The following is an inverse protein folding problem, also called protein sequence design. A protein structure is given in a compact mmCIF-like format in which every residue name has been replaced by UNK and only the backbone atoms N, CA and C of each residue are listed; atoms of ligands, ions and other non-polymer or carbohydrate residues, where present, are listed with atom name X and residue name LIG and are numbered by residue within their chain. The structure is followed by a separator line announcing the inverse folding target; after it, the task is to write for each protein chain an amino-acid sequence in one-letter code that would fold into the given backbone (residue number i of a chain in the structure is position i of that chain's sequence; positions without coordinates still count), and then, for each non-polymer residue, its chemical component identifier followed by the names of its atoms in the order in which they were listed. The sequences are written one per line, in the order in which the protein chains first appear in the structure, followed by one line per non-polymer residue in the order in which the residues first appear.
data_IF_796872876332
#
_entry.id   IF_796872876332
#
_cell.length_a   1.000
_cell.length_b   1.000
_cell.length_c   1.000
_cell.angle_alpha   90.00
_cell.angle_beta   90.00
_cell.angle_gamma   90.00
#
_symmetry.space_group_name_H-M   'P 1'
#
loop_
_entity.id
_entity.type
_entity.pdbx_description
1 polymer ?
#
# COMPACT_ATOMS: atom_id res chain seq x y z
N UNK A 1 12.81 -21.13 -0.28
CA UNK A 1 11.53 -20.80 0.04
C UNK A 1 11.50 -20.35 1.50
N UNK A 2 11.57 -18.73 1.58
CA UNK A 2 11.77 -18.47 3.23
C UNK A 2 10.11 -17.72 3.52
N UNK A 3 9.29 -18.02 3.56
CA UNK A 3 8.16 -17.47 3.46
C UNK A 3 8.01 -17.12 5.68
N UNK A 4 8.04 -15.44 5.68
CA UNK A 4 7.71 -15.20 6.86
C UNK A 4 7.50 -15.99 8.27
N UNK A 5 8.50 -17.02 8.72
CA UNK A 5 7.71 -17.73 9.37
C UNK A 5 7.01 -17.91 10.65
N UNK A 6 6.74 -16.42 10.75
CA UNK A 6 6.25 -15.79 12.53
C UNK A 6 4.60 -15.24 11.93
N UNK A 7 3.86 -14.83 11.20
CA UNK A 7 2.88 -14.12 10.84
C UNK A 7 1.69 -13.36 12.15
N UNK A 8 2.61 -12.75 12.70
CA UNK A 8 1.99 -12.81 13.91
C UNK A 8 0.95 -11.22 13.72
N UNK A 9 0.15 -11.57 14.85
CA UNK A 9 -1.01 -10.44 14.46
C UNK A 9 -1.16 -8.94 15.82
N UNK A 10 -1.10 -8.18 15.39
CA UNK A 10 -1.32 -6.84 16.43
C UNK A 10 -2.67 -6.01 16.37
N UNK A 11 -2.09 -5.89 17.98
CA UNK A 11 -3.30 -5.41 18.35
C UNK A 11 -3.65 -4.37 18.88
N UNK A 12 -4.51 -3.56 18.79
CA UNK A 12 -4.53 -1.45 19.06
C UNK A 12 -5.45 -1.65 19.69
N UNK A 13 -5.14 -0.38 20.75
CA UNK A 13 -6.62 -0.35 21.70
C UNK A 13 -7.27 0.96 20.82
N UNK A 14 -8.57 1.12 21.42
CA UNK A 14 -9.82 1.94 21.26
C UNK A 14 -8.93 3.41 21.06
N UNK A 15 -7.74 3.73 20.97
CA UNK A 15 -7.43 4.84 20.89
C UNK A 15 -6.32 4.79 19.72
N UNK A 16 -6.53 3.66 19.17
CA UNK A 16 -5.26 3.64 18.44
C UNK A 16 -3.87 3.42 18.51
N UNK A 17 -3.66 3.14 19.73
CA UNK A 17 -2.04 2.72 20.30
C UNK A 17 -1.86 1.26 20.90
N UNK A 18 -0.98 0.83 19.73
CA UNK A 18 -0.15 -0.32 19.74
C UNK A 18 -0.11 -1.01 21.08
N UNK A 19 -0.32 -2.29 21.17
CA UNK A 19 -0.66 -3.11 22.61
C UNK A 19 0.05 -4.51 22.48
N UNK A 20 -0.17 -5.19 21.68
CA UNK A 20 0.87 -6.35 21.60
C UNK A 20 1.01 -6.72 20.12
N UNK A 21 1.57 -7.54 19.95
CA UNK A 21 1.85 -8.71 18.86
C UNK A 21 1.49 -10.20 19.35
N UNK A 22 0.95 -10.89 18.46
CA UNK A 22 0.74 -12.33 18.72
C UNK A 22 1.93 -13.66 17.82
N UNK A 23 1.37 -14.33 17.84
CA UNK A 23 2.24 -15.61 17.24
C UNK A 23 1.03 -16.19 16.14
N UNK A 24 0.04 -15.43 15.71
CA UNK A 24 -1.20 -16.42 15.28
C UNK A 24 -0.98 -17.03 14.09
N UNK A 25 -0.35 -16.23 13.21
CA UNK A 25 0.26 -16.38 11.52
C UNK A 25 -0.71 -16.19 10.89
N UNK A 26 -1.65 -14.91 10.99
CA UNK A 26 -2.24 -14.21 10.17
C UNK A 26 -2.28 -12.28 9.49
N UNK A 27 -0.85 -12.24 10.25
CA UNK A 27 -0.67 -10.68 9.89
C UNK A 27 -1.78 -9.65 10.20
N UNK A 28 -3.00 -9.86 10.97
CA UNK A 28 -4.02 -8.96 10.84
C UNK A 28 -3.36 -8.41 12.08
N UNK A 29 -4.99 -7.02 11.79
CA UNK A 29 -4.72 -5.65 12.60
C UNK A 29 -5.60 -6.09 13.43
N UNK A 30 -6.03 -5.66 14.71
CA UNK A 30 -7.23 -5.90 15.56
C UNK A 30 -7.04 -4.73 16.38
N UNK A 31 -8.56 -3.85 16.61
CA UNK A 31 -8.66 -2.91 17.55
C UNK A 31 -9.56 -3.21 18.30
N UNK A 32 -9.37 -3.68 19.78
CA UNK A 32 -9.88 -3.55 21.18
C UNK A 32 -10.58 -2.71 21.73
N UNK A 33 -11.99 -2.79 21.06
CA UNK A 33 -13.28 -2.06 21.55
C UNK A 33 -14.26 -2.33 22.14
N UNK A 34 -14.96 -2.14 23.30
CA UNK A 34 -15.66 -2.56 24.60
C UNK A 34 -15.09 -3.73 24.97
N UNK A 35 -13.91 -4.56 25.17
CA UNK A 35 -13.88 -5.70 25.22
C UNK A 35 -14.00 -6.65 23.70
N UNK A 36 -14.55 -6.30 23.02
CA UNK A 36 -14.14 -6.95 21.45
C UNK A 36 -13.03 -6.72 20.49
N UNK A 37 -12.52 -7.27 19.62
CA UNK A 37 -11.69 -6.92 18.87
C UNK A 37 -12.36 -6.91 17.23
N UNK A 38 -12.13 -6.05 17.02
CA UNK A 38 -12.76 -5.74 15.34
C UNK A 38 -11.25 -5.33 14.49
N UNK A 39 -11.49 -5.94 13.33
CA UNK A 39 -10.91 -5.73 12.35
C UNK A 39 -10.82 -4.16 11.67
N UNK A 40 -9.93 -3.55 11.13
CA UNK A 40 -9.85 -1.94 10.60
C UNK A 40 -11.20 -1.78 10.03
N UNK A 41 -11.21 -2.15 8.80
CA UNK A 41 -12.24 -2.45 7.78
C UNK A 41 -13.74 -2.73 8.66
N UNK A 42 -14.08 -3.15 9.85
CA UNK A 42 -14.99 -2.67 10.35
C UNK A 42 -15.56 -2.38 11.34
N UNK A 43 -14.82 -0.90 11.52
CA UNK A 43 -14.75 0.15 11.68
C UNK A 43 -15.44 1.23 11.34
N UNK A 44 -16.26 1.59 11.84
CA UNK A 44 -17.56 2.76 11.01
C UNK A 44 -16.26 4.34 11.01
N UNK A 45 -15.80 4.53 10.39
CA UNK A 45 -15.33 5.78 10.26
C UNK A 45 -16.05 7.00 9.70
N UNK A 46 -17.44 6.92 9.68
CA UNK A 46 -18.50 8.15 9.93
C UNK A 46 -18.09 9.24 11.07
N UNK A 47 -17.90 8.09 12.17
CA UNK A 47 -17.83 8.72 13.49
C UNK A 47 -16.10 9.02 13.60
N UNK A 48 -16.32 10.33 14.00
CA UNK A 48 -14.77 11.36 14.28
C UNK A 48 -13.80 10.46 15.32
N UNK A 49 -14.33 10.16 16.27
CA UNK A 49 -13.26 9.08 17.29
C UNK A 49 -12.67 7.76 15.96
N UNK A 50 -13.37 7.18 15.30
CA UNK A 50 -12.84 6.14 15.00
C UNK A 50 -11.67 6.20 13.81
N UNK A 51 -11.87 7.29 13.36
CA UNK A 51 -11.33 8.44 12.46
C UNK A 51 -9.78 8.55 12.84
N UNK A 52 -10.06 9.13 14.13
CA UNK A 52 -8.65 9.40 15.15
C UNK A 52 -7.77 7.98 15.27
N UNK A 53 -8.66 6.94 15.55
CA UNK A 53 -7.82 5.40 16.19
C UNK A 53 -7.36 5.02 14.94
N UNK A 54 -8.08 5.03 13.42
CA UNK A 54 -7.51 4.72 12.05
C UNK A 54 -6.12 5.38 11.75
N UNK A 55 -6.28 6.75 12.09
CA UNK A 55 -4.94 7.84 11.70
C UNK A 55 -3.87 7.32 12.83
N UNK A 56 -4.21 6.86 13.70
CA UNK A 56 -2.94 6.58 14.78
C UNK A 56 -2.37 5.20 14.08
N UNK A 57 -3.44 4.19 13.96
CA UNK A 57 -2.75 3.05 13.48
C UNK A 57 -2.24 3.21 12.00
N UNK A 58 -2.55 4.17 11.28
CA UNK A 58 -1.99 4.20 9.52
C UNK A 58 -0.23 4.91 9.79
N UNK A 59 -0.42 6.02 11.13
CA UNK A 59 0.88 6.93 11.39
C UNK A 59 1.83 5.49 12.40
N UNK A 60 1.41 4.40 12.74
CA UNK A 60 2.41 3.41 13.41
C UNK A 60 2.70 2.88 12.57
N UNK A 61 2.23 2.37 11.59
CA UNK A 61 2.50 1.78 10.51
C UNK A 61 3.60 2.27 9.37
N UNK A 62 3.36 3.68 9.21
CA UNK A 62 4.27 4.44 8.21
C UNK A 62 5.37 4.99 9.33
N UNK A 63 5.37 5.25 10.22
CA UNK A 63 6.76 5.32 11.30
C UNK A 63 7.72 3.45 10.74
N UNK A 64 6.99 2.69 10.47
CA UNK A 64 7.54 1.30 10.13
C UNK A 64 7.95 1.27 9.33
N UNK A 65 7.41 1.91 8.33
CA UNK A 65 8.03 2.26 6.67
C UNK A 65 8.88 3.41 6.35
N UNK A 66 9.65 3.45 7.48
CA UNK A 66 10.23 4.70 7.59
C UNK A 66 9.92 6.70 6.42
N UNK A 67 8.23 6.47 6.48
CA UNK A 67 7.86 7.63 6.20
C UNK A 67 7.62 8.60 7.29
N UNK A 68 8.43 9.75 7.35
CA UNK A 68 8.67 10.64 8.27
C UNK A 68 7.46 11.97 8.21
N UNK A 69 6.56 12.34 8.63
CA UNK A 69 5.52 13.13 8.52
C UNK A 69 5.11 14.30 9.81
N UNK A 70 4.67 15.16 9.63
CA UNK A 70 3.89 16.14 10.65
C UNK A 70 2.79 15.53 11.38
N UNK A 71 2.09 14.79 12.95
CA UNK A 71 1.58 14.63 13.36
C UNK A 71 0.80 15.80 14.00
N UNK A 72 -0.36 15.45 14.69
CA UNK A 72 -1.11 16.52 15.21
C UNK A 72 -0.09 17.07 16.28
N UNK A 73 -0.78 18.57 15.74
CA UNK A 73 -0.70 19.70 16.76
C UNK A 73 1.51 20.03 16.45
N UNK A 74 1.42 19.36 14.79
CA UNK A 74 3.18 20.04 14.70
C UNK A 74 3.94 19.15 15.21
N UNK A 75 3.55 18.24 15.88
CA UNK A 75 4.75 17.25 16.09
C UNK A 75 5.81 16.05 14.95
N UNK A 76 6.69 16.34 14.96
CA UNK A 76 7.26 15.39 14.85
C UNK A 76 7.74 13.58 14.43
N UNK A 77 7.14 12.98 12.89
CA UNK A 77 7.35 11.66 13.49
C UNK A 77 8.28 11.36 12.37
N UNK A 78 9.58 10.67 13.07
CA UNK A 78 10.81 10.20 12.12
C UNK A 78 11.60 11.80 11.31
N UNK A 79 12.47 11.46 10.98
CA UNK A 79 13.75 13.09 10.38
C UNK A 79 13.16 13.41 8.96
N UNK A 80 12.94 14.82 9.53
CA UNK A 80 12.65 15.78 8.48
C UNK A 80 11.31 15.45 7.88
N UNK A 81 10.44 15.98 8.73
CA UNK A 81 9.14 15.77 8.90
C UNK A 81 8.59 16.44 7.80
N UNK A 82 7.90 15.97 6.39
CA UNK A 82 7.19 16.60 5.39
C UNK A 82 5.90 15.93 5.43
N UNK A 83 4.42 16.78 4.93
CA UNK A 83 3.19 16.40 5.35
C UNK A 83 2.62 15.93 6.18
N UNK A 84 1.15 15.11 5.86
CA UNK A 84 0.83 14.23 7.10
C UNK A 84 0.93 13.19 6.35
N UNK A 85 0.30 12.34 7.33
CA UNK A 85 0.01 10.94 6.83
C UNK A 85 -1.72 10.61 7.88
N UNK A 86 -2.66 9.92 7.47
CA UNK A 86 -3.44 9.49 8.24
C UNK A 86 -4.44 8.81 6.70
N UNK A 87 -6.19 8.95 6.93
CA UNK A 87 -6.91 9.10 6.18
C UNK A 87 -7.86 9.96 5.55
N UNK A 88 -8.25 9.50 4.39
CA UNK A 88 -8.82 10.79 3.32
C UNK A 88 -9.78 9.83 3.00
N UNK A 89 -11.35 10.52 2.86
CA UNK A 89 -12.29 9.82 2.28
C UNK A 89 -11.79 9.94 0.64
N UNK A 90 -12.59 9.09 -0.47
CA UNK A 90 -12.61 8.66 -1.54
C UNK A 90 -13.81 8.39 -2.54
N UNK A 91 -14.32 8.53 -3.59
CA UNK A 91 -15.27 8.34 -4.54
C UNK A 91 -14.80 6.77 -5.02
N UNK A 92 -13.59 6.42 -4.96
CA UNK A 92 -13.40 5.04 -5.81
C UNK A 92 -12.97 4.13 -4.74
N UNK A 93 -14.20 3.03 -4.48
CA UNK A 93 -13.70 2.06 -4.37
C UNK A 93 -12.42 1.28 -4.47
N UNK A 94 -11.77 1.19 -5.23
CA UNK A 94 -10.93 0.62 -5.62
C UNK A 94 -9.34 1.47 -5.34
N UNK A 95 -9.52 2.72 -5.27
CA UNK A 95 -8.43 2.77 -4.38
C UNK A 95 -7.72 2.82 -2.80
N UNK A 96 -7.23 2.39 -2.34
CA UNK A 96 -6.83 1.74 -1.43
C UNK A 96 -5.99 3.03 -0.24
N UNK A 97 -4.99 4.09 -1.52
CA UNK A 97 -4.33 4.81 -0.67
C UNK A 97 -3.99 5.88 -1.83
N UNK A 98 -3.72 7.04 -1.43
CA UNK A 98 -3.17 8.10 -1.88
C UNK A 98 -2.27 9.36 -1.51
N UNK A 99 -1.44 9.77 -2.73
CA UNK A 99 -0.56 10.55 -2.18
C UNK A 99 -1.15 11.93 -3.09
N UNK A 100 -0.97 13.23 -2.34
CA UNK A 100 -1.00 14.06 -2.58
C UNK A 100 -0.49 15.52 -2.33
N UNK A 101 0.59 15.74 -3.11
CA UNK A 101 1.95 16.69 -2.49
C UNK A 101 2.01 15.77 -1.78
N UNK A 102 2.87 16.54 -0.32
CA UNK A 102 3.67 15.88 0.88
C UNK A 102 2.52 14.46 1.73
N UNK A 103 1.35 14.85 1.19
CA UNK A 103 0.40 14.01 1.91
C UNK A 103 0.23 12.96 1.80
N UNK A 104 0.47 11.41 2.47
CA UNK A 104 -0.20 10.26 2.44
C UNK A 104 -1.15 9.97 3.07
N UNK A 105 -2.08 9.03 2.50
CA UNK A 105 -3.72 8.64 2.85
C UNK A 105 -4.26 7.58 2.83
N UNK A 106 -4.63 6.51 4.19
CA UNK A 106 -5.29 5.47 3.56
C UNK A 106 -6.97 5.84 3.37
N UNK A 107 -7.40 5.57 1.80
CA UNK A 107 -8.33 5.66 1.38
C UNK A 107 -9.93 5.62 2.01
N UNK A 108 -10.83 5.95 2.48
CA UNK A 108 -12.21 5.37 3.09
C UNK A 108 -13.45 5.57 2.34
N UNK A 109 -13.72 4.53 1.83
CA UNK A 109 -15.22 4.56 1.03
C UNK A 109 -15.84 4.47 1.94
N UNK A 110 -17.40 5.20 1.34
CA UNK A 110 -18.44 4.92 2.44
C UNK A 110 -18.22 5.00 4.03
N UNK A 111 -17.00 5.27 4.39
CA UNK A 111 -16.79 5.14 5.62
C UNK A 111 -16.03 4.12 6.14
N UNK A 112 -15.74 3.28 5.73
CA UNK A 112 -15.12 2.04 6.00
C UNK A 112 -13.73 2.00 4.74
N UNK A 113 -12.52 1.32 5.46
CA UNK A 113 -11.41 1.01 4.64
C UNK A 113 -11.90 -0.05 3.74
N UNK A 114 -10.85 -0.42 2.62
CA UNK A 114 -10.88 -1.90 2.05
C UNK A 114 -10.44 -2.72 2.94
N UNK A 115 -10.89 -4.01 3.26
CA UNK A 115 -10.22 -5.34 3.50
C UNK A 115 -9.13 -5.64 3.28
N UNK A 116 -8.23 -5.36 2.47
CA UNK A 116 -6.98 -5.57 2.65
C UNK A 116 -5.95 -4.73 3.23
N UNK A 117 -6.66 -3.70 3.98
CA UNK A 117 -6.10 -2.62 5.01
C UNK A 117 -6.15 -3.51 6.48
N UNK A 118 -6.73 -4.55 6.70
CA UNK A 118 -7.29 -5.71 7.31
C UNK A 118 -5.71 -6.51 8.18
N UNK A 119 -4.79 -5.89 6.79
CA UNK A 119 -3.63 -6.74 7.06
C UNK A 119 -2.06 -6.05 6.86
N UNK A 120 -1.34 -6.22 8.36
CA UNK A 120 0.04 -4.93 8.30
C UNK A 120 0.75 -5.12 6.89
N UNK A 121 0.98 -6.04 6.57
CA UNK A 121 2.15 -6.39 4.84
C UNK A 121 1.44 -5.68 4.04
N UNK A 122 -0.02 -5.87 3.83
CA UNK A 122 -0.45 -5.13 2.66
C UNK A 122 -0.55 -3.41 2.95
N UNK A 123 -0.80 -3.32 4.55
CA UNK A 123 -0.90 -2.01 4.39
C UNK A 123 0.67 -0.81 4.35
N UNK A 124 1.32 -1.59 4.71
CA UNK A 124 2.87 -1.15 5.02
C UNK A 124 2.83 -0.94 3.95
N UNK A 125 3.19 -2.68 2.40
CA UNK A 125 3.41 -2.06 0.86
C UNK A 125 2.62 -1.30 0.36
N UNK A 126 1.21 -0.78 0.56
CA UNK A 126 0.46 0.61 0.13
C UNK A 126 1.28 1.78 1.05
N UNK A 127 1.60 2.06 2.07
CA UNK A 127 2.15 2.94 2.20
C UNK A 127 3.41 3.29 1.92
N UNK A 128 4.27 2.31 1.19
CA UNK A 128 5.69 2.11 0.63
C UNK A 128 5.14 2.16 -0.88
N UNK A 129 4.47 2.30 -1.36
CA UNK A 129 3.77 2.91 -2.36
C UNK A 129 3.69 3.88 -2.52
N UNK A 130 2.50 4.48 -1.83
CA UNK A 130 3.01 5.93 -1.67
C UNK A 130 3.73 7.20 -1.46
N UNK A 131 4.94 6.35 -0.61
CA UNK A 131 6.43 7.13 -0.01
C UNK A 131 7.00 6.96 -1.53
N UNK A 132 6.83 6.59 -2.76
CA UNK A 132 7.42 6.93 -3.75
C UNK A 132 6.95 7.93 -4.15
N UNK A 133 5.79 7.86 -4.95
CA UNK A 133 4.96 9.04 -5.12
C UNK A 133 5.46 10.12 -4.31
N UNK A 134 5.35 9.93 -2.96
CA UNK A 134 5.52 11.44 -2.12
C UNK A 134 6.95 11.95 -2.47
N UNK A 135 7.82 10.86 -2.61
CA UNK A 135 9.43 11.16 -2.94
C UNK A 135 9.28 11.82 -4.23
N UNK A 136 8.87 11.61 -5.13
CA UNK A 136 8.81 12.30 -6.93
C UNK A 136 8.62 13.12 -6.46
N UNK A 137 7.17 13.75 -6.07
CA UNK A 137 6.10 14.42 -5.29
C UNK A 137 7.15 16.10 -5.45
N UNK A 138 7.57 15.69 -4.14
CA UNK A 138 8.58 16.35 -3.63
C UNK A 138 10.03 16.85 -4.08
N UNK A 139 10.47 16.40 -5.47
CA UNK A 139 10.88 16.47 -6.55
C UNK A 139 10.77 17.76 -7.59
N UNK A 140 9.25 17.71 -7.75
CA UNK A 140 8.89 17.97 -8.80
C UNK A 140 9.26 17.09 -10.06
N UNK A 141 9.07 16.01 -9.82
CA UNK A 141 9.71 14.77 -11.25
C UNK A 141 7.98 13.97 -11.04
N UNK A 142 7.39 14.40 -11.98
CA UNK A 142 5.98 14.04 -12.70
C UNK A 142 6.37 12.85 -13.38
N UNK A 143 7.46 12.44 -13.84
CA UNK A 143 7.27 11.49 -14.54
C UNK A 143 6.85 10.31 -14.60
N UNK A 144 6.04 10.13 -13.46
CA UNK A 144 5.21 8.77 -12.99
C UNK A 144 4.12 8.95 -13.53
N UNK A 145 3.80 10.34 -14.64
CA UNK A 145 2.25 10.73 -15.15
C UNK A 145 2.07 9.86 -16.39
N UNK A 146 3.05 8.88 -16.53
CA UNK A 146 2.85 7.97 -18.26
C UNK A 146 2.71 6.88 -17.33
N UNK A 147 1.75 6.10 -18.01
CA UNK A 147 1.57 4.75 -17.38
C UNK A 147 2.68 3.88 -17.63
N UNK A 148 3.85 4.02 -18.52
CA UNK A 148 5.00 3.07 -18.06
C UNK A 148 6.06 3.91 -16.97
N UNK A 149 6.12 5.06 -16.90
CA UNK A 149 7.15 5.83 -15.81
C UNK A 149 6.31 5.28 -14.28
N UNK A 150 4.91 5.19 -14.22
CA UNK A 150 4.10 4.75 -13.13
C UNK A 150 5.09 3.49 -12.76
N UNK A 151 4.40 2.33 -13.94
CA UNK A 151 5.39 1.08 -13.57
C UNK A 151 6.64 0.80 -13.24
N UNK A 152 7.49 1.95 -14.10
CA UNK A 152 8.73 1.63 -13.83
C UNK A 152 9.49 2.22 -12.63
N UNK A 153 8.95 3.34 -11.98
CA UNK A 153 9.22 4.22 -10.80
C UNK A 153 8.79 3.64 -9.42
N UNK A 154 7.57 3.33 -9.63
CA UNK A 154 6.61 2.82 -8.20
C UNK A 154 6.75 1.52 -8.34
N UNK A 155 5.32 0.74 -9.56
CA UNK A 155 5.37 -0.34 -8.79
C UNK A 155 6.75 -1.42 -8.85
N UNK A 156 7.60 -1.62 -9.75
CA UNK A 156 8.91 -2.05 -9.75
C UNK A 156 9.23 -1.68 -7.66
N UNK A 157 9.43 -0.57 -7.82
CA UNK A 157 10.28 -0.36 -6.16
C UNK A 157 9.15 -1.12 -5.67
N UNK A 158 7.88 -1.12 -5.19
CA UNK A 158 7.05 -1.64 -4.69
C UNK A 158 7.18 -3.40 -4.47
N UNK A 159 7.39 -3.69 -6.01
CA UNK A 159 7.58 -5.08 -5.86
C UNK A 159 8.75 -5.95 -5.34
N UNK A 160 9.79 -5.14 -5.31
CA UNK A 160 11.15 -5.31 -4.73
C UNK A 160 11.41 -4.88 -2.93
N UNK A 161 10.10 -4.70 -2.70
CA UNK A 161 9.89 -3.99 -0.64
C UNK A 161 10.07 -5.57 -0.33
N UNK A 162 9.94 -5.88 0.85
CA UNK A 162 9.67 -6.81 1.57
C UNK A 162 8.46 -7.03 2.20
N UNK A 163 7.56 -5.89 2.40
CA UNK A 163 6.48 -5.61 2.88
C UNK A 163 5.35 -6.43 1.65
N UNK A 164 6.04 -5.55 0.55
CA UNK A 164 4.80 -6.65 -0.68
C UNK A 164 4.68 -8.11 -0.74
N UNK A 165 6.29 -8.59 -0.35
CA UNK A 165 6.93 -10.05 -0.62
C UNK A 165 6.25 -10.89 0.44
N UNK A 166 5.63 -10.36 1.67
CA UNK A 166 5.03 -10.79 2.59
C UNK A 166 3.49 -10.90 3.11
N UNK A 167 3.10 -9.64 1.87
CA UNK A 167 1.52 -9.47 1.69
C UNK A 167 0.89 -10.52 1.19
N UNK A 168 -0.51 -10.42 1.52
CA UNK A 168 -1.50 -11.55 1.09
C UNK A 168 -1.69 -11.76 -0.44
N UNK A 169 -1.60 -13.28 -0.50
CA UNK A 169 -1.39 -13.59 -2.63
C UNK A 169 -2.70 -12.70 -3.15
N UNK A 170 -3.83 -12.67 -2.59
CA UNK A 170 -4.91 -11.59 -3.32
C UNK A 170 -4.59 -10.35 -3.12
N UNK A 171 -4.10 -10.02 -2.22
CA UNK A 171 -2.87 -8.57 -2.45
C UNK A 171 -1.93 -8.10 -3.24
N UNK A 172 -1.07 -9.64 -3.61
CA UNK A 172 -0.14 -9.41 -4.39
C UNK A 172 -1.00 -9.62 -6.10
N UNK A 173 -1.57 -10.22 -6.18
CA UNK A 173 -2.55 -10.02 -7.47
C UNK A 173 -3.48 -8.60 -7.45
N UNK A 174 -3.68 -8.33 -7.05
CA UNK A 174 -4.62 -7.12 -7.44
C UNK A 174 -3.24 -5.61 -7.42
N UNK A 175 -2.26 -6.35 -7.45
CA UNK A 175 -1.15 -5.02 -7.34
C UNK A 175 -0.38 -5.07 -8.69
N UNK A 176 -0.23 -6.36 -8.71
CA UNK A 176 0.38 -6.88 -10.14
C UNK A 176 -0.54 -6.64 -11.35
N UNK A 177 -2.22 -6.93 -11.29
CA UNK A 177 -3.20 -6.59 -12.13
C UNK A 177 -3.33 -5.07 -12.30
N UNK A 178 -3.28 -4.15 -11.05
CA UNK A 178 -2.67 -2.39 -11.62
C UNK A 178 -1.50 -2.35 -12.63
N UNK A 179 -0.26 -2.88 -12.64
CA UNK A 179 0.61 -3.02 -13.06
C UNK A 179 0.97 -3.04 -14.45
N UNK A 180 -0.37 -4.34 -14.81
CA UNK A 180 -0.95 -4.80 -16.04
C UNK A 180 -1.30 -3.99 -16.93
N UNK A 181 -2.39 -3.10 -16.40
CA UNK A 181 -3.19 -2.50 -16.87
C UNK A 181 -2.50 -0.54 -17.38
N UNK A 182 -1.55 -0.60 -16.09
CA UNK A 182 -0.61 0.39 -16.93
C UNK A 182 0.21 0.06 -17.95
N UNK A 183 0.91 -1.29 -18.00
CA UNK A 183 1.52 -1.66 -19.25
C UNK A 183 0.98 -1.78 -20.27
N UNK A 184 -0.37 -2.17 -20.42
CA UNK A 184 -1.60 -2.66 -21.83
C UNK A 184 -1.45 -1.03 -22.33
N UNK A 185 -1.92 0.07 -21.35
CA UNK A 185 -2.28 0.99 -21.48
C UNK A 185 -0.72 2.06 -22.40
N UNK A 186 0.23 1.53 -22.25
CA UNK A 186 1.94 1.85 -22.32
C UNK A 186 2.01 1.05 -24.16
N UNK A 187 1.70 -0.46 -23.90
CA UNK A 187 1.38 -0.98 -24.99
C UNK A 187 0.87 -0.62 -26.17
N UNK A 188 -0.37 0.17 -26.06
CA UNK A 188 -1.49 1.25 -26.84
C UNK A 188 -0.50 2.59 -27.31
N UNK A 189 0.17 2.76 -26.87
CA UNK A 189 0.96 4.21 -27.24
C UNK A 189 2.42 3.52 -27.52
N UNK A 190 2.61 4.29 -29.26
CA UNK A 190 3.64 4.01 -30.04
C UNK A 190 4.81 4.47 -29.24
N UNK A 191 5.03 5.56 -28.51
CA UNK A 191 5.74 5.60 -27.82
C UNK A 191 6.81 5.12 -27.02
N UNK A 192 6.07 4.24 -26.04
CA UNK A 192 6.36 3.65 -24.83
C UNK A 192 6.39 2.21 -25.29
N UNK A 193 5.26 1.34 -26.49
CA UNK A 193 5.29 -0.02 -26.64
C UNK A 193 6.70 -0.52 -26.46
N UNK A 194 7.63 -0.25 -27.23
CA UNK A 194 9.15 -0.65 -27.53
C UNK A 194 9.43 -1.31 -25.98
N UNK A 195 9.06 -0.43 -25.02
CA UNK A 195 10.13 -0.75 -23.60
C UNK A 195 9.04 -1.40 -22.93
N UNK A 196 7.79 -2.16 -23.23
CA UNK A 196 6.95 -2.86 -22.47
C UNK A 196 7.55 -4.13 -21.95
N UNK A 197 7.82 -5.14 -23.28
CA UNK A 197 9.02 -6.24 -23.01
C UNK A 197 9.90 -6.26 -21.87
N UNK A 198 10.58 -4.86 -21.99
CA UNK A 198 11.80 -4.73 -21.05
C UNK A 198 10.79 -4.60 -19.55
N UNK A 199 10.04 -3.89 -19.33
CA UNK A 199 9.26 -3.67 -18.35
C UNK A 199 8.84 -4.96 -17.40
N UNK A 200 8.11 -5.85 -18.39
CA UNK A 200 7.25 -7.26 -17.97
C UNK A 200 8.97 -7.97 -17.58
N UNK A 201 10.02 -7.95 -18.28
CA UNK A 201 10.91 -8.91 -17.78
C UNK A 201 11.59 -8.13 -16.12
N UNK A 202 11.48 -7.40 -15.93
CA UNK A 202 12.30 -6.50 -14.33
C UNK A 202 10.51 -6.86 -13.59
N UNK A 203 9.40 -6.65 -13.58
CA UNK A 203 8.39 -6.69 -13.11
C UNK A 203 8.72 -8.70 -12.71
N UNK A 204 8.67 -9.84 -13.61
CA UNK A 204 8.46 -10.93 -13.58
C UNK A 204 9.82 -11.58 -12.88
N UNK A 205 10.88 -10.29 -12.62
CA UNK A 205 12.00 -10.65 -11.65
C UNK A 205 11.96 -10.44 -10.79
N UNK A 206 11.05 -9.54 -9.70
CA UNK A 206 10.36 -8.99 -8.56
C UNK A 206 9.59 -9.09 -8.04
N UNK A 207 8.80 -10.06 -8.84
CA UNK A 207 7.58 -11.12 -7.99
C UNK A 207 7.60 -12.51 -8.69
N UNK A 208 9.43 -12.54 -8.54
CA UNK A 208 9.50 -14.23 -8.95
C UNK A 208 9.38 -15.69 -7.91
N UNK A 209 8.74 -14.79 -6.66
CA UNK A 209 8.37 -15.39 -5.01
C UNK A 209 7.00 -15.56 -5.20
N UNK A 210 6.43 -14.60 -5.88
CA UNK A 210 4.77 -14.69 -6.03
C UNK A 210 4.24 -16.21 -6.84
N UNK A 211 3.28 -16.76 -7.00
CA UNK A 211 2.74 -17.68 -8.06
C UNK A 211 2.37 -17.03 -9.18
N UNK A 212 2.92 -15.71 -9.61
CA UNK A 212 2.24 -15.11 -10.66
C UNK A 212 3.69 -14.62 -11.65
N UNK A 213 3.05 -14.24 -12.97
CA UNK A 213 3.47 -14.09 -13.89
C UNK A 213 3.19 -12.85 -14.66
N UNK A 214 3.56 -11.55 -15.39
CA UNK A 214 3.32 -11.02 -16.50
C UNK A 214 3.54 -11.65 -18.04
N UNK A 215 2.59 -12.04 -18.59
CA UNK A 215 2.76 -12.12 -19.94
C UNK A 215 2.55 -10.92 -20.81
N UNK A 216 3.09 -10.49 -22.07
CA UNK A 216 2.43 -10.03 -23.53
C UNK A 216 1.53 -10.78 -24.06
N UNK A 217 0.67 -10.11 -24.71
CA UNK A 217 0.09 -10.03 -25.60
C UNK A 217 -0.72 -9.45 -26.42
N UNK A 218 -1.88 -8.60 -27.01
CA UNK A 218 -2.96 -8.10 -27.41
C UNK A 218 -3.11 -7.18 -25.65
N UNK A 219 -2.84 -7.77 -24.90
CA UNK A 219 -2.82 -7.12 -23.67
C UNK A 219 -1.91 -7.32 -22.80
N UNK A 220 -1.01 -6.79 -21.72
CA UNK A 220 -0.36 -7.45 -20.50
C UNK A 220 -1.42 -8.15 -19.61
N UNK A 221 -1.35 -8.73 -19.25
CA UNK A 221 -1.98 -9.98 -18.30
C UNK A 221 -1.42 -10.57 -17.27
N UNK A 222 -1.56 -11.14 -16.21
CA UNK A 222 -1.01 -11.73 -15.25
C UNK A 222 -1.41 -13.52 -15.37
N UNK A 223 -0.90 -14.22 -14.88
CA UNK A 223 -1.10 -15.61 -14.81
C UNK A 223 -0.53 -16.17 -13.48
N UNK A 224 -1.33 -17.55 -13.86
CA UNK A 224 -0.58 -17.95 -12.48
C UNK A 224 0.53 -18.93 -13.04
N UNK A 225 2.12 -19.13 -12.59
CA UNK A 225 2.86 -19.99 -13.10
C UNK A 225 2.76 -21.40 -12.93
#
# INVERSE_FOLDING_TARGET
MRIDPDGRDDYFSNKGKFIRRTETKTNNIYISINGKNILPSQLDLKIKRNRQVMANIVGHYATAVGISYWGKGKMAVGRNPQGMVGIADTKNEAELAATRGANITISVYKGHISRFMNNYENLQSSLYHESIHKFFSLRGDYSDNTSLGHVMKVHIKQFENEHFKSATQEFQQAIIGQAAIYLTAALRDSKTRGQVPGAIKKINTAIRNTPYELVAGRYVEWRKR
#
